data_IF_125059290418
#
_entry.id   IF_125059290418
#
_cell.length_a   1.000
_cell.length_b   1.000
_cell.length_c   1.000
_cell.angle_alpha   90.00
_cell.angle_beta   90.00
_cell.angle_gamma   90.00
#
_symmetry.space_group_name_H-M   'P 1'
#
loop_
_entity.id
_entity.type
_entity.pdbx_description
1 polymer ?
#
# COMPACT_ATOMS: atom_id res chain seq x y z
N UNK A 1 21.61 17.82 25.51
CA UNK A 1 22.55 17.52 24.16
C UNK A 1 21.71 17.14 23.29
N UNK A 2 21.74 18.09 22.16
CA UNK A 2 20.97 17.47 20.82
C UNK A 2 21.28 16.85 19.85
N UNK A 3 20.73 15.78 20.01
CA UNK A 3 21.55 14.62 18.60
C UNK A 3 20.94 15.30 17.43
N UNK A 4 22.12 15.13 16.55
CA UNK A 4 21.32 15.34 15.20
C UNK A 4 22.15 14.25 15.10
N UNK A 5 21.43 12.54 14.38
CA UNK A 5 22.34 11.39 13.90
C UNK A 5 21.97 11.07 12.04
N UNK A 6 22.69 11.24 11.74
CA UNK A 6 23.00 10.90 10.23
C UNK A 6 23.01 9.03 10.03
N UNK A 7 22.08 8.77 8.84
CA UNK A 7 22.47 7.75 8.67
C UNK A 7 23.12 7.53 7.68
N UNK A 8 24.04 7.22 7.01
CA UNK A 8 24.86 6.45 5.50
C UNK A 8 24.18 5.33 5.01
N UNK A 9 23.89 5.51 3.96
CA UNK A 9 22.86 4.47 3.04
C UNK A 9 24.50 3.72 2.76
N UNK A 10 24.19 2.61 2.84
CA UNK A 10 24.79 1.70 2.19
C UNK A 10 24.64 1.03 0.41
N UNK A 11 24.92 1.90 -0.47
CA UNK A 11 25.29 1.24 -1.37
C UNK A 11 25.00 -0.18 -2.00
N UNK A 12 23.37 -0.42 -2.38
CA UNK A 12 23.82 -2.02 -3.20
C UNK A 12 24.49 -1.88 -4.52
N UNK A 13 25.28 -2.85 -4.37
CA UNK A 13 26.02 -2.53 -5.71
C UNK A 13 25.29 -3.97 -6.84
N UNK A 14 24.43 -3.68 -7.39
CA UNK A 14 23.88 -4.56 -8.86
C UNK A 14 25.23 -4.72 -9.48
N UNK A 15 25.44 -5.85 -10.16
CA UNK A 15 26.17 -6.41 -10.82
C UNK A 15 25.77 -5.65 -12.56
N UNK A 16 26.06 -4.45 -12.99
CA UNK A 16 25.69 -4.48 -14.95
C UNK A 16 26.56 -4.83 -15.15
N UNK A 17 26.30 -5.48 -16.75
CA UNK A 17 26.98 -6.25 -17.56
C UNK A 17 27.06 -4.81 -18.12
N UNK A 18 28.06 -4.97 -18.71
CA UNK A 18 28.68 -3.47 -19.77
C UNK A 18 27.78 -3.41 -20.95
N UNK A 19 27.55 -2.08 -21.14
CA UNK A 19 27.40 -1.43 -22.07
C UNK A 19 27.69 0.17 -22.08
N UNK A 20 28.26 0.99 -23.43
CA UNK A 20 29.22 2.07 -23.49
C UNK A 20 28.98 3.33 -22.79
N UNK A 21 29.87 3.91 -22.14
CA UNK A 21 29.54 5.28 -21.79
C UNK A 21 29.04 6.27 -22.31
N UNK A 22 27.79 6.56 -22.28
CA UNK A 22 27.93 8.06 -22.48
C UNK A 22 28.42 9.32 -20.90
N UNK A 23 29.16 9.75 -21.33
CA UNK A 23 29.33 10.92 -20.70
C UNK A 23 27.92 11.53 -19.95
N UNK A 24 27.78 11.59 -18.68
CA UNK A 24 26.19 12.03 -17.97
C UNK A 24 27.20 13.18 -17.38
N UNK A 25 26.89 14.31 -17.87
CA UNK A 25 27.11 15.19 -16.87
C UNK A 25 26.49 15.70 -15.22
N UNK A 26 27.41 15.37 -14.42
CA UNK A 26 27.07 15.56 -12.99
C UNK A 26 26.03 16.21 -12.83
N UNK A 27 24.75 15.94 -12.94
CA UNK A 27 23.74 16.18 -11.68
C UNK A 27 24.10 16.30 -10.39
N UNK A 28 24.13 18.14 -10.15
CA UNK A 28 23.88 18.07 -8.70
C UNK A 28 22.95 17.28 -7.64
N UNK A 29 23.42 16.19 -6.94
CA UNK A 29 22.47 15.53 -6.56
C UNK A 29 21.43 16.61 -5.74
N UNK A 30 20.75 16.55 -6.01
CA UNK A 30 19.15 17.07 -5.87
C UNK A 30 18.95 16.76 -4.06
N UNK A 31 19.17 17.34 -2.82
CA UNK A 31 18.75 17.10 -1.88
C UNK A 31 17.73 17.82 -1.31
N UNK A 32 16.90 16.66 -0.68
CA UNK A 32 15.37 17.05 -0.02
C UNK A 32 15.98 17.75 1.59
N UNK A 33 15.13 18.98 1.13
CA UNK A 33 14.96 19.77 2.32
C UNK A 33 14.55 18.97 3.40
N UNK A 34 14.60 19.03 4.93
CA UNK A 34 13.88 19.34 6.01
C UNK A 34 12.33 19.92 5.76
N UNK A 35 11.21 19.67 6.07
CA UNK A 35 10.44 20.78 6.34
C UNK A 35 9.79 20.41 7.84
N UNK A 36 9.93 22.07 8.05
CA UNK A 36 10.03 21.95 9.71
C UNK A 36 8.47 23.14 10.58
N UNK A 37 7.55 21.99 9.93
CA UNK A 37 6.26 23.51 9.97
C UNK A 37 6.36 23.17 11.45
N UNK A 38 6.49 22.80 12.90
CA UNK A 38 6.23 23.22 13.68
C UNK A 38 7.48 23.76 14.77
N UNK A 39 8.94 23.57 14.15
CA UNK A 39 9.61 23.86 14.77
C UNK A 39 10.51 22.75 15.33
N UNK A 40 10.16 21.53 15.47
CA UNK A 40 10.68 20.58 16.11
C UNK A 40 12.25 20.39 15.76
N UNK A 41 12.96 20.94 15.06
CA UNK A 41 14.19 20.82 14.48
C UNK A 41 15.03 21.78 15.56
N UNK A 42 14.21 22.74 16.71
CA UNK A 42 14.80 23.75 17.42
C UNK A 42 14.39 22.76 18.89
N UNK A 43 13.28 22.44 19.06
CA UNK A 43 12.06 22.13 19.88
C UNK A 43 12.36 20.48 20.59
N UNK A 44 12.57 19.93 19.50
CA UNK A 44 12.63 18.19 19.84
C UNK A 44 13.68 17.93 19.34
N UNK A 45 13.39 16.26 18.70
CA UNK A 45 14.41 15.79 18.38
C UNK A 45 14.45 15.24 17.07
N UNK A 46 15.33 15.26 16.07
CA UNK A 46 14.87 14.38 14.86
C UNK A 46 15.99 13.75 14.17
N UNK A 47 15.58 12.59 13.18
CA UNK A 47 16.91 11.75 12.77
C UNK A 47 16.53 11.98 11.29
N UNK A 48 17.25 11.66 10.41
CA UNK A 48 17.55 12.16 8.71
C UNK A 48 17.82 10.49 8.20
N UNK A 49 17.02 10.05 7.22
CA UNK A 49 17.95 9.10 5.95
C UNK A 49 17.71 10.42 4.39
N UNK A 50 17.98 9.74 3.48
CA UNK A 50 18.02 10.58 2.21
C UNK A 50 16.71 11.04 1.88
N UNK A 51 15.47 10.42 2.09
CA UNK A 51 14.06 10.83 1.47
C UNK A 51 12.96 10.83 2.98
N UNK A 52 13.42 10.82 4.12
CA UNK A 52 13.02 10.91 5.03
C UNK A 52 13.31 11.38 6.44
N UNK A 53 12.49 12.22 7.11
CA UNK A 53 12.63 12.82 9.05
C UNK A 53 12.10 12.09 9.95
N UNK A 54 12.19 11.41 10.77
CA UNK A 54 11.52 11.36 12.08
C UNK A 54 11.60 12.20 12.72
N UNK A 55 10.05 12.91 13.84
CA UNK A 55 10.80 13.52 14.43
C UNK A 55 10.14 13.25 15.94
N UNK A 56 10.69 13.05 16.85
CA UNK A 56 10.02 12.44 17.93
C UNK A 56 10.44 13.63 19.53
N UNK A 57 9.54 13.63 20.23
CA UNK A 57 10.10 14.71 21.36
C UNK A 57 10.23 14.20 22.58
N UNK A 58 10.75 15.00 23.31
CA UNK A 58 11.74 14.75 24.74
C UNK A 58 11.24 13.66 25.52
N UNK A 59 9.90 13.33 25.87
CA UNK A 59 9.50 12.33 26.60
C UNK A 59 8.59 11.18 26.15
N UNK A 60 9.50 10.52 26.03
CA UNK A 60 8.64 9.00 25.06
C UNK A 60 8.28 7.88 26.08
N UNK A 61 7.05 7.96 26.91
CA UNK A 61 6.28 7.22 27.21
C UNK A 61 6.57 5.56 26.90
N UNK A 62 6.60 5.17 26.20
CA UNK A 62 6.80 3.85 25.19
C UNK A 62 7.96 3.64 25.52
N UNK A 63 9.10 3.77 26.00
CA UNK A 63 10.28 3.20 26.19
C UNK A 63 11.25 2.76 25.16
N UNK A 64 10.97 2.63 23.76
CA UNK A 64 11.03 2.09 22.73
C UNK A 64 12.19 2.67 21.90
N UNK A 65 12.11 4.41 22.33
CA UNK A 65 12.83 4.92 21.17
C UNK A 65 14.43 5.22 21.17
N UNK A 66 15.14 4.97 21.00
CA UNK A 66 16.44 4.84 21.12
C UNK A 66 16.82 5.21 19.26
N UNK A 67 18.33 5.14 19.18
CA UNK A 67 19.31 5.46 17.98
C UNK A 67 19.07 4.14 17.61
N UNK A 68 18.93 2.69 17.95
CA UNK A 68 18.84 1.27 17.04
C UNK A 68 17.50 1.65 16.19
N UNK A 69 16.70 1.78 17.30
CA UNK A 69 14.80 2.13 16.83
C UNK A 69 15.23 3.07 15.39
N UNK A 70 15.65 4.36 15.56
CA UNK A 70 15.70 5.17 15.17
C UNK A 70 15.95 4.67 13.46
N UNK A 71 17.19 4.53 13.65
CA UNK A 71 17.96 3.75 12.48
C UNK A 71 17.49 2.58 11.86
N UNK A 72 16.78 1.62 12.22
CA UNK A 72 16.16 0.60 11.79
C UNK A 72 15.22 1.13 10.89
N UNK A 73 14.52 2.02 11.59
CA UNK A 73 13.06 2.26 11.20
C UNK A 73 13.74 3.23 9.79
N UNK A 74 14.29 4.22 9.36
CA UNK A 74 15.27 4.84 8.59
C UNK A 74 15.25 3.96 7.39
N UNK A 75 16.41 2.90 7.68
CA UNK A 75 16.24 1.68 6.86
C UNK A 75 15.24 1.27 6.21
N UNK A 76 14.39 1.19 6.97
CA UNK A 76 12.97 0.43 6.45
C UNK A 76 11.90 1.06 5.38
N UNK A 77 11.92 2.86 6.32
CA UNK A 77 11.23 3.75 4.76
C UNK A 77 11.94 3.67 3.75
N UNK A 78 13.21 4.12 3.66
CA UNK A 78 14.11 3.88 2.92
C UNK A 78 13.77 2.33 1.64
N UNK A 79 14.03 1.65 1.72
CA UNK A 79 13.55 0.39 1.33
C UNK A 79 11.97 0.83 0.65
N UNK A 80 10.97 0.76 1.22
CA UNK A 80 9.74 1.30 1.07
C UNK A 80 9.65 2.44 -0.17
N UNK A 81 10.62 3.24 0.40
CA UNK A 81 10.19 4.64 -1.10
C UNK A 81 10.95 3.68 -2.42
N UNK A 82 12.13 3.31 -2.55
CA UNK A 82 12.87 2.29 -3.65
C UNK A 82 11.87 1.57 -4.14
N UNK A 83 11.18 0.39 -3.14
CA UNK A 83 10.09 -0.19 -4.04
C UNK A 83 9.08 0.48 -4.49
N UNK A 84 8.32 1.23 -4.06
CA UNK A 84 7.34 2.00 -4.66
C UNK A 84 7.72 3.16 -5.59
N UNK A 85 8.76 3.60 -5.41
CA UNK A 85 8.88 4.83 -6.40
C UNK A 85 9.92 4.18 -8.25
N UNK A 86 10.28 2.88 -7.79
CA UNK A 86 11.02 2.36 -8.84
C UNK A 86 10.32 1.08 -9.37
N UNK A 87 10.54 0.48 -8.21
CA UNK A 87 9.67 -1.05 -8.76
C UNK A 87 7.66 -0.92 -8.98
N UNK A 88 7.50 0.17 -8.34
CA UNK A 88 5.95 0.39 -8.42
C UNK A 88 5.95 1.60 -9.54
N UNK A 89 7.00 2.28 -9.46
CA UNK A 89 6.30 3.43 -10.72
C UNK A 89 5.66 4.59 -9.94
N UNK A 90 5.37 4.67 -8.68
CA UNK A 90 5.01 5.67 -8.44
C UNK A 90 5.12 7.28 -8.52
N UNK A 91 4.66 8.36 -8.41
CA UNK A 91 5.06 9.25 -8.43
C UNK A 91 4.63 10.55 -7.31
N UNK A 92 5.60 12.22 -7.13
CA UNK A 92 5.15 12.74 -6.27
C UNK A 92 5.24 12.67 -4.92
N UNK A 93 5.81 11.62 -5.37
CA UNK A 93 6.71 11.20 -3.36
C UNK A 93 7.49 12.99 -3.19
N UNK A 94 7.67 13.15 -2.20
CA UNK A 94 9.00 14.44 -1.74
C UNK A 94 8.26 15.81 -2.55
N UNK A 95 7.14 16.06 -3.11
CA UNK A 95 6.69 16.82 -4.17
C UNK A 95 5.22 17.78 -3.10
N UNK A 96 4.95 18.79 -3.07
CA UNK A 96 3.94 19.65 -3.34
C UNK A 96 2.45 18.97 -4.67
N UNK A 97 1.63 17.67 -4.23
CA UNK A 97 0.82 17.96 -5.49
C UNK A 97 -0.04 18.64 -5.97
N UNK A 98 -0.03 20.20 -5.56
CA UNK A 98 -1.16 20.38 -5.75
C UNK A 98 -0.12 21.95 -6.32
N UNK A 99 1.37 21.62 -6.58
CA UNK A 99 2.12 22.28 -7.61
C UNK A 99 2.02 23.77 -7.04
N UNK A 100 1.85 24.38 -5.75
CA UNK A 100 2.34 25.36 -4.93
C UNK A 100 3.77 25.82 -4.76
N UNK A 101 4.46 24.47 -4.97
CA UNK A 101 5.85 24.75 -4.17
C UNK A 101 6.62 23.87 -5.55
N UNK A 102 7.57 24.47 -5.40
CA UNK A 102 8.67 23.29 -6.29
C UNK A 102 9.68 22.80 -5.75
N UNK A 103 9.62 22.88 -4.30
CA UNK A 103 10.69 22.41 -3.41
C UNK A 103 10.48 21.04 -3.45
N UNK A 104 11.64 20.48 -3.16
CA UNK A 104 11.09 19.22 -2.51
C UNK A 104 11.45 18.70 -1.29
N UNK A 105 10.86 18.05 -0.46
CA UNK A 105 10.82 17.91 0.72
C UNK A 105 10.67 16.65 1.22
N UNK A 106 11.95 16.15 2.88
CA UNK A 106 11.72 14.84 3.37
C UNK A 106 10.08 14.44 3.61
N UNK A 107 9.87 13.10 3.41
CA UNK A 107 8.33 12.77 4.30
C UNK A 107 8.82 12.88 5.45
N UNK A 108 7.76 13.44 6.26
CA UNK A 108 8.35 13.75 7.56
C UNK A 108 7.06 12.55 7.79
N UNK A 109 7.74 12.03 9.02
CA UNK A 109 7.49 10.84 10.18
C UNK A 109 7.24 11.84 11.44
N UNK A 110 5.86 11.41 12.31
CA UNK A 110 6.05 12.28 13.84
C UNK A 110 5.84 11.06 14.53
N UNK A 111 6.40 10.84 15.69
CA UNK A 111 6.38 9.70 16.57
C UNK A 111 5.31 9.92 17.66
N UNK A 112 4.15 9.88 17.63
CA UNK A 112 3.09 9.44 18.55
C UNK A 112 3.74 9.30 20.27
N UNK A 113 3.04 9.70 21.17
CA UNK A 113 3.97 9.34 22.71
C UNK A 113 5.24 9.43 22.68
N UNK A 114 5.59 10.56 22.39
CA UNK A 114 6.78 10.73 22.49
C UNK A 114 6.97 12.16 23.09
N UNK A 115 5.88 12.92 23.39
CA UNK A 115 5.72 14.60 24.01
C UNK A 115 5.70 15.20 22.80
N UNK A 116 5.53 15.22 21.56
CA UNK A 116 5.52 16.46 20.46
C UNK A 116 3.83 16.96 20.58
N UNK A 117 4.32 18.23 20.60
CA UNK A 117 2.64 18.60 21.22
C UNK A 117 1.46 18.62 19.95
N UNK A 118 2.12 18.28 18.83
CA UNK A 118 0.97 18.49 17.78
C UNK A 118 0.73 17.50 17.91
N UNK A 119 1.32 15.98 17.97
CA UNK A 119 0.95 14.84 17.49
C UNK A 119 1.14 13.64 18.75
N UNK A 120 0.05 14.06 19.83
CA UNK A 120 0.68 13.89 21.27
C UNK A 120 0.28 11.90 20.88
N UNK A 121 -0.73 11.51 20.65
CA UNK A 121 -1.66 10.00 20.74
C UNK A 121 -1.56 9.31 19.17
N UNK A 122 -2.05 8.34 19.47
CA UNK A 122 -2.91 7.84 17.67
C UNK A 122 -1.55 6.34 17.78
N UNK A 123 -1.97 5.56 16.92
CA UNK A 123 -1.28 4.18 16.56
C UNK A 123 -0.48 4.17 15.70
N UNK A 124 -1.43 4.81 14.04
CA UNK A 124 -0.46 5.17 12.70
C UNK A 124 -1.57 5.34 11.87
N UNK A 125 -0.95 6.42 11.28
CA UNK A 125 -2.10 7.51 10.16
C UNK A 125 -1.33 8.44 9.29
N UNK A 126 -1.97 8.34 7.97
CA UNK A 126 -1.35 9.48 7.17
C UNK A 126 -1.96 10.79 7.08
N UNK A 127 -1.26 11.58 7.18
CA UNK A 127 -2.11 13.09 7.40
C UNK A 127 -0.65 13.78 6.00
N UNK A 128 -1.54 14.85 5.69
CA UNK A 128 -0.90 16.09 4.73
C UNK A 128 -0.44 17.62 5.32
N UNK A 129 0.25 17.85 5.02
CA UNK A 129 0.54 19.09 5.29
C UNK A 129 1.21 20.28 3.93
N UNK A 130 0.55 20.85 3.59
CA UNK A 130 0.88 21.98 2.70
C UNK A 130 1.11 21.17 0.99
N UNK A 131 0.42 20.35 0.81
CA UNK A 131 0.49 19.27 -0.40
C UNK A 131 1.32 18.06 -0.32
N UNK A 132 2.13 17.80 0.96
CA UNK A 132 3.10 17.06 1.07
C UNK A 132 2.11 15.97 2.06
N UNK A 133 2.36 14.75 1.85
CA UNK A 133 1.98 13.47 2.30
C UNK A 133 3.13 13.46 4.16
N UNK A 134 2.39 13.18 5.23
CA UNK A 134 3.09 12.77 6.01
C UNK A 134 2.77 11.83 6.68
N UNK A 135 3.66 11.13 7.55
CA UNK A 135 3.03 9.78 8.15
C UNK A 135 2.86 9.86 9.90
N UNK A 136 2.02 9.65 10.84
CA UNK A 136 2.42 10.20 12.39
C UNK A 136 1.79 8.88 12.73
N UNK A 137 2.98 8.35 13.08
CA UNK A 137 3.00 7.38 13.61
C UNK A 137 3.28 6.68 14.98
N UNK A 138 3.15 5.66 16.47
CA UNK A 138 3.49 5.38 17.21
C UNK A 138 4.76 4.19 17.22
N UNK A 139 5.54 4.38 18.52
CA UNK A 139 6.77 3.59 18.58
C UNK A 139 6.54 2.03 18.38
N UNK A 140 5.37 1.72 18.96
CA UNK A 140 5.01 0.05 18.66
C UNK A 140 4.40 0.04 17.66
N UNK A 141 3.48 0.45 16.51
CA UNK A 141 3.60 0.03 15.14
C UNK A 141 5.16 0.34 14.23
N UNK A 142 5.52 1.25 14.62
CA UNK A 142 7.03 1.17 14.24
C UNK A 142 7.82 -0.50 14.42
N UNK A 143 7.53 -0.86 15.14
CA UNK A 143 8.18 -2.28 15.15
C UNK A 143 8.25 -3.41 14.50
N UNK A 144 6.65 -3.24 14.01
CA UNK A 144 6.67 -4.28 12.50
C UNK A 144 6.34 -3.48 11.32
N UNK A 145 7.34 -4.33 11.01
CA UNK A 145 7.70 -3.69 9.07
C UNK A 145 6.51 -3.53 8.18
N UNK A 146 5.36 -4.58 8.45
CA UNK A 146 4.25 -4.60 7.86
C UNK A 146 3.38 -3.94 8.19
N UNK A 147 3.35 -3.49 9.21
CA UNK A 147 2.44 -1.71 10.00
C UNK A 147 2.89 -0.45 8.86
N UNK A 148 4.23 -0.52 9.07
CA UNK A 148 4.93 0.71 8.45
C UNK A 148 4.68 0.96 6.96
N UNK A 149 4.93 -0.44 6.35
CA UNK A 149 4.55 -0.78 4.39
C UNK A 149 3.36 -0.30 4.44
N UNK A 150 2.18 -0.84 5.17
CA UNK A 150 0.52 -0.85 4.85
C UNK A 150 0.63 0.85 4.82
N UNK A 151 0.66 1.73 6.09
CA UNK A 151 0.47 3.12 6.26
C UNK A 151 1.13 3.96 5.98
N UNK A 152 2.74 3.79 5.16
CA UNK A 152 3.55 4.54 4.71
C UNK A 152 2.92 4.20 2.77
N UNK A 153 2.00 3.20 2.75
CA UNK A 153 1.41 2.76 1.30
C UNK A 153 -0.01 3.59 1.45
N UNK A 154 -0.54 4.04 2.58
CA UNK A 154 -1.40 5.51 2.40
C UNK A 154 -0.79 6.80 2.12
N UNK A 155 0.02 6.88 2.53
CA UNK A 155 1.28 8.22 2.17
C UNK A 155 1.31 8.44 0.84
N UNK A 156 1.60 7.50 0.22
CA UNK A 156 1.70 7.33 -1.16
C UNK A 156 0.93 7.43 -2.41
N UNK A 157 -0.32 6.69 -1.93
CA UNK A 157 -1.70 6.89 -2.24
C UNK A 157 -1.98 7.86 -2.29
N UNK A 158 -1.93 8.75 -1.22
CA UNK A 158 -2.53 10.04 -1.09
C UNK A 158 -1.49 11.14 -2.37
N UNK A 159 -0.04 10.76 -2.22
CA UNK A 159 0.38 11.64 -3.41
C UNK A 159 -0.08 11.13 -4.26
N UNK A 160 -0.34 10.54 -5.03
CA UNK A 160 -0.57 9.85 -6.46
C UNK A 160 -1.93 11.47 -6.46
N UNK A 161 -2.59 11.84 -5.76
CA UNK A 161 -3.17 12.75 -6.12
C UNK A 161 -4.75 12.73 -6.73
N UNK A 162 -5.08 12.00 -7.47
CA UNK A 162 -6.07 11.77 -8.10
C UNK A 162 -7.37 11.07 -7.54
N UNK A 163 -7.25 9.85 -7.25
CA UNK A 163 -8.05 9.09 -6.51
C UNK A 163 -8.14 9.00 -4.67
N UNK A 164 -8.25 10.06 -4.30
CA UNK A 164 -7.77 10.38 -2.94
C UNK A 164 -9.34 11.24 -2.94
N UNK A 165 -9.62 10.76 -1.49
CA UNK A 165 -11.05 11.96 -0.82
C UNK A 165 -12.05 11.99 -1.53
N UNK A 166 -12.37 11.06 -2.31
CA UNK A 166 -13.93 11.37 -3.16
C UNK A 166 -14.93 9.85 -2.27
N UNK A 167 -16.00 9.93 -2.60
CA UNK A 167 -16.96 8.79 -1.65
C UNK A 167 -16.43 7.31 -2.40
N UNK A 168 -16.43 7.24 -3.80
CA UNK A 168 -16.38 6.20 -4.39
C UNK A 168 -15.37 5.26 -3.79
N UNK A 169 -14.06 6.27 -3.89
CA UNK A 169 -12.28 5.94 -3.55
C UNK A 169 -12.32 5.35 -2.22
N UNK A 170 -13.07 6.17 -1.32
CA UNK A 170 -12.72 5.71 0.46
C UNK A 170 -13.06 4.39 0.34
N UNK A 171 -13.93 3.45 -0.17
CA UNK A 171 -13.90 2.22 0.10
C UNK A 171 -13.00 1.07 -0.47
N UNK A 172 -11.95 2.15 -0.92
CA UNK A 172 -10.36 1.02 -1.55
C UNK A 172 -9.52 1.81 -1.03
N UNK A 173 -9.54 2.90 0.22
CA UNK A 173 -8.11 3.12 0.95
C UNK A 173 -7.46 1.94 1.61
N UNK A 174 -8.09 0.96 2.60
CA UNK A 174 -7.51 0.03 3.15
C UNK A 174 -6.84 -0.78 2.27
N UNK A 175 -7.89 -1.48 1.04
CA UNK A 175 -6.94 -2.79 -0.16
C UNK A 175 -5.84 -2.35 -0.27
N UNK A 176 -5.74 -0.74 -0.83
CA UNK A 176 -4.89 -0.47 -1.30
C UNK A 176 -3.43 0.07 -0.67
N UNK A 177 -3.34 0.12 0.74
CA UNK A 177 -2.58 0.12 1.83
C UNK A 177 -1.66 -1.30 1.68
N UNK A 178 -3.23 -2.49 1.87
CA UNK A 178 -2.83 -3.54 1.88
C UNK A 178 -1.80 -4.20 0.46
N UNK A 179 -2.09 -3.52 -0.41
CA UNK A 179 -1.42 -3.89 -1.69
C UNK A 179 -0.40 -3.30 -1.89
N UNK A 180 -0.15 -2.02 -1.49
CA UNK A 180 1.54 -1.39 -1.50
C UNK A 180 2.33 -2.74 -0.37
N UNK A 181 1.36 -3.11 0.98
CA UNK A 181 2.38 -3.61 1.79
C UNK A 181 2.94 -5.02 1.18
N UNK A 182 1.82 -5.50 -0.04
CA UNK A 182 2.06 -6.78 -0.55
C UNK A 182 2.95 -7.09 -1.51
N UNK A 183 2.76 -5.87 -2.32
CA UNK A 183 3.50 -5.67 -3.60
C UNK A 183 5.21 -5.69 -2.72
N UNK A 184 5.28 -4.97 -1.91
CA UNK A 184 6.39 -4.84 -0.74
C UNK A 184 7.07 -6.47 -0.32
N UNK A 185 6.09 -7.13 0.09
CA UNK A 185 6.51 -8.30 0.67
C UNK A 185 7.01 -9.02 -1.06
N UNK A 186 6.53 -9.51 -1.88
CA UNK A 186 7.07 -10.07 -3.39
C UNK A 186 8.26 -9.66 -3.85
N UNK A 187 8.39 -8.41 -3.82
CA UNK A 187 9.73 -7.52 -4.14
C UNK A 187 11.02 -7.61 -3.42
N UNK A 188 12.08 -7.59 -4.24
CA UNK A 188 13.44 -7.63 -3.66
C UNK A 188 13.59 -6.62 -2.61
N UNK A 189 13.00 -5.63 -2.21
CA UNK A 189 13.16 -4.75 -1.39
C UNK A 189 12.97 -5.48 0.29
N UNK A 190 12.51 -5.89 0.12
CA UNK A 190 11.63 -6.80 1.21
C UNK A 190 13.28 -8.45 1.57
N UNK A 191 13.86 -7.65 3.15
CA UNK A 191 14.84 -8.57 3.10
C UNK A 191 14.85 -9.62 4.19
N UNK A 192 12.97 -10.06 4.28
CA UNK A 192 12.96 -10.98 4.71
C UNK A 192 12.20 -12.19 4.05
N UNK A 193 12.41 -13.71 4.53
CA UNK A 193 11.36 -14.50 3.43
C UNK A 193 10.17 -14.72 3.27
N UNK A 194 9.47 -13.70 3.96
CA UNK A 194 7.96 -13.60 4.38
C UNK A 194 7.68 -12.84 2.71
N UNK A 195 6.55 -13.74 2.40
CA UNK A 195 6.15 -13.19 0.97
C UNK A 195 4.69 -12.96 1.03
N UNK A 196 3.78 -13.20 1.95
CA UNK A 196 2.22 -12.41 2.13
C UNK A 196 2.01 -11.97 3.40
N UNK A 197 1.27 -11.42 3.55
CA UNK A 197 0.77 -11.02 5.18
C UNK A 197 -0.88 -11.37 4.91
N UNK A 198 -1.47 -11.06 6.11
CA UNK A 198 -3.12 -10.91 6.91
C UNK A 198 -3.59 -11.42 5.44
N UNK A 199 -3.46 -12.77 5.34
CA UNK A 199 -4.14 -13.46 3.94
C UNK A 199 -5.32 -14.17 4.44
N UNK A 200 -5.89 -14.88 5.65
CA UNK A 200 -6.78 -15.57 6.09
C UNK A 200 -7.63 -14.39 6.08
N UNK A 201 -7.95 -13.63 6.68
CA UNK A 201 -9.32 -12.61 6.76
C UNK A 201 -9.52 -12.64 5.13
N UNK A 202 -8.38 -12.37 4.11
CA UNK A 202 -9.35 -12.77 2.64
C UNK A 202 -9.99 -13.96 2.16
N UNK A 203 -9.56 -14.89 2.56
CA UNK A 203 -9.77 -16.09 2.35
C UNK A 203 -10.75 -16.39 2.79
N UNK A 204 -12.05 -15.70 3.77
CA UNK A 204 -12.81 -15.38 4.81
C UNK A 204 -13.82 -14.50 3.38
N UNK A 205 -13.58 -14.23 2.45
CA UNK A 205 -14.07 -12.89 1.83
C UNK A 205 -14.01 -13.24 0.29
N UNK A 206 -13.24 -13.97 -0.10
CA UNK A 206 -13.56 -15.00 -1.52
C UNK A 206 -14.57 -14.89 -2.20
N UNK A 207 -15.61 -14.50 -2.14
CA UNK A 207 -16.70 -14.07 -2.60
C UNK A 207 -17.23 -12.55 -3.19
N UNK A 208 -16.13 -12.05 -2.64
CA UNK A 208 -16.59 -10.08 -2.37
C UNK A 208 -15.23 -9.87 -2.67
N UNK A 209 -15.49 -9.76 -4.60
CA UNK A 209 -13.90 -9.00 -5.47
C UNK A 209 -13.35 -7.86 -5.35
N UNK A 210 -14.82 -7.05 -4.71
CA UNK A 210 -14.80 -5.67 -4.63
C UNK A 210 -15.11 -5.06 -3.37
N UNK A 211 -14.48 -3.88 -2.55
CA UNK A 211 -15.05 -3.60 -1.61
C UNK A 211 -16.32 -3.26 -1.07
N UNK A 212 -16.61 -3.72 0.02
CA UNK A 212 -17.94 -3.75 0.71
C UNK A 212 -17.71 -4.09 1.94
N UNK A 213 -18.64 -3.39 3.09
CA UNK A 213 -18.24 -3.36 4.51
C UNK A 213 -17.84 -4.25 5.33
N UNK A 214 -18.23 -5.91 4.45
CA UNK A 214 -17.39 -7.09 4.83
C UNK A 214 -15.90 -7.25 5.34
N UNK A 215 -15.46 -6.55 3.51
CA UNK A 215 -14.11 -7.22 3.21
C UNK A 215 -13.25 -5.87 3.03
N UNK A 216 -13.17 -4.14 3.83
CA UNK A 216 -12.89 -3.42 3.54
C UNK A 216 -11.39 -3.46 3.49
N UNK A 217 -10.61 -4.51 4.39
CA UNK A 217 -9.29 -4.24 4.34
C UNK A 217 -9.23 -5.72 2.86
N UNK A 218 -9.53 -6.40 2.55
CA UNK A 218 -9.41 -7.64 2.01
C UNK A 218 -8.95 -7.49 0.30
N UNK A 219 -9.87 -6.89 -0.14
CA UNK A 219 -9.49 -6.92 -1.79
C UNK A 219 -8.58 -6.61 -2.60
N UNK A 220 -7.63 -6.51 -1.79
CA UNK A 220 -6.02 -6.12 -2.64
C UNK A 220 -5.70 -7.39 -3.14
N UNK A 221 -6.07 -8.31 -3.23
CA UNK A 221 -5.87 -9.44 -4.23
C UNK A 221 -6.17 -8.95 -5.81
N UNK A 222 -7.37 -8.37 -5.79
CA UNK A 222 -7.85 -7.31 -7.06
C UNK A 222 -6.75 -6.87 -7.85
N UNK A 223 -6.53 -5.97 -6.89
CA UNK A 223 -5.05 -4.91 -7.61
C UNK A 223 -4.20 -6.20 -7.62
N UNK A 224 -3.60 -6.66 -6.87
CA UNK A 224 -1.96 -7.27 -7.25
C UNK A 224 -2.50 -7.93 -8.89
N UNK A 225 -4.00 -8.84 -8.55
CA UNK A 225 -3.55 -9.49 -10.21
C UNK A 225 -3.76 -8.84 -11.11
N UNK A 226 -4.29 -7.28 -11.59
CA UNK A 226 -3.86 -5.93 -12.41
C UNK A 226 -2.08 -5.62 -12.70
N UNK A 227 -1.64 -6.11 -11.41
CA UNK A 227 -0.09 -5.70 -11.26
C UNK A 227 0.36 -6.83 -11.56
N UNK A 228 0.37 -8.17 -11.88
CA UNK A 228 0.75 -8.89 -11.76
C UNK A 228 0.51 -9.64 -13.28
N UNK A 229 -0.62 -8.90 -13.93
CA UNK A 229 -1.17 -9.40 -15.45
C UNK A 229 -0.41 -11.14 -16.20
N UNK A 230 -1.48 -11.79 -14.77
CA UNK A 230 -0.96 -13.12 -15.34
C UNK A 230 -1.85 -13.65 -16.66
N UNK A 231 -2.42 -13.37 -17.18
CA UNK A 231 -3.60 -13.22 -18.77
C UNK A 231 -2.65 -12.39 -19.29
N UNK A 232 -1.69 -11.59 -19.31
CA UNK A 232 -1.29 -10.96 -20.41
C UNK A 232 -2.28 -9.79 -21.45
N UNK A 233 -3.20 -9.50 -20.66
CA UNK A 233 -4.20 -8.63 -20.65
C UNK A 233 -3.26 -7.02 -21.08
N UNK A 234 -3.82 -6.66 -22.00
CA UNK A 234 -3.04 -5.16 -23.21
C UNK A 234 -3.43 -4.36 -21.80
N UNK A 235 -2.37 -3.53 -21.30
CA UNK A 235 -2.05 -2.13 -20.67
C UNK A 235 -2.16 -2.67 -19.01
N UNK A 236 -2.31 -3.65 -18.77
CA UNK A 236 -2.12 -4.64 -17.25
C UNK A 236 -1.00 -4.88 -16.84
N UNK A 237 -0.49 -4.79 -15.99
CA UNK A 237 1.01 -4.97 -15.53
C UNK A 237 1.36 -4.20 -14.50
N UNK A 238 2.74 -3.64 -13.85
CA UNK A 238 3.02 -3.57 -12.34
C UNK A 238 2.76 -2.10 -12.03
N UNK A 239 2.98 -1.02 -13.43
CA UNK A 239 2.56 0.04 -12.89
C UNK A 239 1.12 0.78 -13.24
N UNK A 240 0.26 -0.63 -13.61
CA UNK A 240 -0.96 -0.09 -13.80
C UNK A 240 -1.68 0.70 -12.79
N UNK A 241 -1.47 -0.21 -11.26
CA UNK A 241 -2.05 0.62 -10.29
C UNK A 241 -1.57 2.20 -10.09
N UNK A 242 0.08 2.71 -10.63
CA UNK A 242 0.19 4.08 -10.36
C UNK A 242 -0.66 4.86 -11.43
N UNK A 243 -1.16 4.10 -12.84
CA UNK A 243 -2.23 4.90 -13.85
C UNK A 243 -3.40 5.11 -13.54
N UNK A 244 -3.82 4.15 -13.15
CA UNK A 244 -5.31 4.20 -11.71
C UNK A 244 -5.45 5.39 -10.70
N UNK A 245 -4.31 5.05 -10.46
CA UNK A 245 -4.38 6.42 -9.27
C UNK A 245 -4.05 7.68 -9.64
N UNK A 246 -3.35 7.92 -10.84
CA UNK A 246 -2.96 9.46 -11.47
C UNK A 246 -3.57 9.57 -12.26
N UNK A 247 -4.32 9.27 -13.10
CA UNK A 247 -4.95 9.45 -14.34
C UNK A 247 -6.45 8.99 -14.38
N UNK A 248 -6.99 8.95 -12.84
CA UNK A 248 -8.37 8.87 -12.30
C UNK A 248 -9.35 9.96 -12.63
N UNK A 249 -10.07 10.60 -12.86
CA UNK A 249 -10.82 11.76 -12.56
C UNK A 249 -11.40 11.83 -11.02
N UNK A 250 -12.02 12.97 -10.73
CA UNK A 250 -13.02 13.15 -9.94
C UNK A 250 -14.44 12.04 -9.87
N UNK A 251 -14.51 11.23 -8.90
CA UNK A 251 -15.50 10.86 -8.51
C UNK A 251 -15.84 9.53 -9.61
N UNK A 252 -15.13 9.14 -10.20
CA UNK A 252 -14.89 8.10 -11.10
C UNK A 252 -14.83 6.70 -10.73
N UNK A 253 -16.21 5.66 -11.27
CA UNK A 253 -15.68 4.70 -10.95
C UNK A 253 -15.01 3.62 -11.53
N UNK A 254 -14.42 2.75 -10.04
CA UNK A 254 -13.25 1.77 -9.98
C UNK A 254 -13.20 0.80 -11.57
N UNK A 255 -14.23 0.47 -12.28
CA UNK A 255 -14.29 -0.29 -12.96
C UNK A 255 -14.49 0.29 -14.69
N UNK A 256 -15.10 1.83 -14.57
CA UNK A 256 -15.05 2.32 -15.83
C UNK A 256 -13.86 3.04 -15.58
N UNK A 257 -13.24 3.32 -14.63
CA UNK A 257 -11.61 3.89 -14.77
C UNK A 257 -10.63 2.85 -14.98
N UNK A 258 -10.72 1.43 -14.65
CA UNK A 258 -10.20 0.28 -15.18
C UNK A 258 -10.65 0.70 -16.89
N UNK A 259 -11.44 0.50 -17.54
CA UNK A 259 -11.85 0.46 -18.92
C UNK A 259 -10.93 1.40 -19.77
N UNK A 260 -11.67 2.75 -19.02
CA UNK A 260 -10.94 3.93 -19.82
C UNK A 260 -9.15 4.11 -19.73
N UNK A 261 -8.43 3.56 -18.28
CA UNK A 261 -7.13 4.07 -18.59
C UNK A 261 -6.81 2.99 -18.89
N UNK A 262 -6.39 1.50 -18.75
CA UNK A 262 -5.65 0.51 -19.25
C UNK A 262 -6.65 -0.25 -20.75
N UNK A 263 -7.44 0.27 -21.40
CA UNK A 263 -7.93 -0.07 -22.39
C UNK A 263 -8.72 -1.57 -22.24
N UNK A 264 -8.76 -2.48 -21.29
CA UNK A 264 -9.33 -3.46 -21.47
C UNK A 264 -10.66 -2.96 -20.66
N UNK A 265 -11.61 -3.99 -21.37
CA UNK A 265 -12.83 -4.08 -20.68
C UNK A 265 -12.86 -4.66 -19.21
N UNK A 266 -13.10 -3.93 -17.88
CA UNK A 266 -13.24 -4.19 -16.63
C UNK A 266 -13.77 -5.95 -16.33
N UNK A 267 -15.26 -6.09 -17.17
CA UNK A 267 -15.54 -7.40 -17.26
C UNK A 267 -14.42 -8.30 -17.67
N UNK A 268 -13.91 -8.29 -18.57
CA UNK A 268 -12.72 -9.31 -19.25
C UNK A 268 -11.72 -9.65 -17.94
N UNK A 269 -11.27 -8.33 -17.04
CA UNK A 269 -10.31 -7.91 -16.34
C UNK A 269 -11.09 -9.15 -15.01
N UNK A 270 -12.02 -8.80 -14.71
CA UNK A 270 -13.06 -9.01 -13.25
C UNK A 270 -13.16 -10.74 -13.71
N UNK A 271 -13.41 -11.20 -14.99
CA UNK A 271 -13.41 -12.71 -15.31
C UNK A 271 -12.26 -13.33 -14.99
N UNK A 272 -11.44 -12.89 -15.81
CA UNK A 272 -9.71 -13.39 -15.99
C UNK A 272 -9.81 -13.74 -14.29
N UNK A 273 -9.66 -12.61 -13.74
CA UNK A 273 -9.08 -12.76 -11.53
C UNK A 273 -9.73 -13.76 -11.39
N UNK A 274 -11.34 -13.59 -11.58
CA UNK A 274 -12.26 -14.86 -10.98
C UNK A 274 -11.55 -16.11 -11.10
N UNK A 275 -11.42 -16.25 -12.53
CA UNK A 275 -10.38 -17.71 -13.22
C UNK A 275 -8.78 -17.63 -12.07
N UNK A 276 -8.27 -16.99 -11.88
CA UNK A 276 -6.87 -17.21 -11.05
C UNK A 276 -7.16 -17.58 -10.30
N UNK A 277 -8.12 -17.06 -9.35
CA UNK A 277 -8.72 -17.16 -7.55
C UNK A 277 -9.08 -18.33 -7.26
N UNK A 278 -9.21 -19.30 -8.53
CA UNK A 278 -9.54 -20.46 -8.43
C UNK A 278 -8.30 -21.01 -7.39
N UNK A 279 -7.08 -20.75 -7.94
CA UNK A 279 -5.94 -21.58 -7.62
C UNK A 279 -4.74 -20.57 -7.08
N UNK A 280 -5.05 -19.27 -6.96
CA UNK A 280 -4.22 -18.34 -6.49
C UNK A 280 -2.90 -18.05 -7.70
N UNK A 281 -3.62 -18.23 -9.11
CA UNK A 281 -2.02 -18.72 -9.85
C UNK A 281 -1.84 -16.89 -10.53
N UNK A 282 -1.34 -16.30 -9.50
CA UNK A 282 -0.69 -14.94 -9.60
C UNK A 282 0.14 -14.55 -8.53
N UNK A 283 0.87 -13.31 -9.23
CA UNK A 283 1.94 -12.58 -7.97
C UNK A 283 2.54 -13.60 -7.60
N UNK A 284 2.74 -14.03 -6.08
CA UNK A 284 3.21 -14.66 -4.95
C UNK A 284 2.70 -15.99 -4.83
N UNK A 285 2.18 -16.25 -6.10
CA UNK A 285 1.16 -17.91 -6.31
C UNK A 285 1.67 -18.99 -5.06
N UNK A 286 3.34 -18.95 -5.17
CA UNK A 286 3.65 -20.26 -4.32
C UNK A 286 3.27 -20.26 -2.38
N UNK A 287 3.22 -18.93 -1.92
CA UNK A 287 3.04 -18.09 -0.66
C UNK A 287 1.33 -17.99 -0.77
N UNK A 288 0.93 -17.93 -1.50
CA UNK A 288 -0.34 -17.36 -1.25
C UNK A 288 -1.56 -19.42 -1.08
N UNK A 289 -0.78 -20.29 -2.03
CA UNK A 289 -0.90 -21.53 -2.20
C UNK A 289 -0.77 -22.07 -0.86
N UNK A 290 0.40 -21.73 -0.22
CA UNK A 290 1.39 -22.03 1.36
C UNK A 290 0.28 -21.71 2.76
N UNK A 291 -0.11 -20.58 2.39
CA UNK A 291 -0.93 -20.00 3.14
C UNK A 291 -2.43 -20.65 3.00
N UNK A 292 -2.76 -20.42 2.30
CA UNK A 292 -4.46 -21.34 1.81
C UNK A 292 -4.31 -22.66 2.57
N UNK A 293 -3.32 -23.37 2.36
CA UNK A 293 -3.43 -24.79 3.04
C UNK A 293 -3.00 -24.77 4.31
N UNK A 294 -2.41 -24.15 4.95
CA UNK A 294 -2.02 -23.93 6.54
C UNK A 294 -3.26 -23.69 6.82
N UNK A 295 -3.91 -22.14 6.34
CA UNK A 295 -5.53 -22.22 6.84
C UNK A 295 -6.37 -23.28 7.40
N UNK A 296 -6.89 -23.79 5.88
CA UNK A 296 -7.34 -24.68 5.27
C UNK A 296 -7.55 -26.13 6.67
N UNK A 297 -5.98 -26.41 7.09
CA UNK A 297 -5.16 -27.19 7.78
C UNK A 297 -5.85 -27.18 9.10
N UNK A 298 -5.36 -25.90 9.60
CA UNK A 298 -5.96 -25.25 10.95
C UNK A 298 -7.34 -25.00 11.34
N UNK A 299 -8.04 -24.87 10.44
CA UNK A 299 -9.78 -25.06 10.87
C UNK A 299 -10.66 -25.18 9.83
N UNK A 300 -10.47 -27.16 10.15
CA UNK A 300 -10.87 -28.32 8.96
C UNK A 300 -12.39 -27.71 9.49
N UNK A 301 -12.79 -27.24 10.27
CA UNK A 301 -14.24 -26.99 10.10
C UNK A 301 -15.07 -25.44 9.68
N UNK A 302 -14.08 -24.54 9.05
CA UNK A 302 -14.71 -23.70 8.71
C UNK A 302 -14.65 -23.50 7.51
N UNK A 303 -14.65 -24.82 6.29
CA UNK A 303 -13.90 -24.64 5.00
C UNK A 303 -15.16 -24.02 4.48
N UNK A 304 -16.62 -23.83 4.74
CA UNK A 304 -17.75 -23.65 4.44
C UNK A 304 -17.39 -21.42 4.04
N UNK A 305 -15.82 -21.10 4.93
CA UNK A 305 -15.98 -19.80 4.63
C UNK A 305 -15.06 -19.51 3.25
N UNK A 306 -14.47 -20.76 3.28
CA UNK A 306 -13.48 -20.42 1.67
C UNK A 306 -14.52 -21.01 0.46
N UNK A 307 -15.14 -21.84 0.28
CA UNK A 307 -15.50 -22.29 -0.27
C UNK A 307 -17.17 -21.85 -0.57
N UNK A 308 -17.78 -21.99 -1.69
CA UNK A 308 -19.13 -21.37 -1.84
C UNK A 308 -19.49 -23.11 -1.82
N UNK A 309 -20.79 -23.24 -0.87
CA UNK A 309 -21.52 -24.50 -0.98
C UNK A 309 -22.96 -24.00 -1.63
N UNK A 310 -22.91 -24.75 -2.92
CA UNK A 310 -24.49 -24.41 -3.08
C UNK A 310 -25.30 -25.48 -2.76
N UNK A 311 -26.45 -24.19 -2.77
CA UNK A 311 -27.62 -24.88 -1.94
C UNK A 311 -28.40 -25.68 -3.17
N UNK A 312 -28.87 -27.25 -2.59
CA UNK A 312 -29.70 -28.00 -3.53
C UNK A 312 -30.83 -27.75 -3.62
N UNK A 313 -31.44 -27.47 -5.26
CA UNK A 313 -33.20 -26.68 -5.01
C UNK A 313 -33.72 -28.23 -5.57
N UNK A 314 -33.23 -28.54 -6.20
CA UNK A 314 -33.86 -30.48 -6.85
C UNK A 314 -32.88 -31.29 -6.65
N UNK A 315 -33.28 -32.35 -7.11
CA UNK A 315 -32.09 -33.74 -7.08
C UNK A 315 -31.28 -33.30 -8.17
N UNK A 316 -31.04 -32.42 -9.35
CA UNK A 316 -30.19 -32.64 -9.75
C UNK A 316 -29.95 -30.83 -10.48
N UNK A 317 -30.60 -30.30 -9.68
CA UNK A 317 -30.18 -28.77 -9.73
C UNK A 317 -29.50 -28.34 -8.37
N UNK A 318 -28.41 -27.08 -8.25
CA UNK A 318 -27.92 -26.49 -7.64
C UNK A 318 -27.98 -25.03 -7.30
N UNK A 319 -28.01 -23.89 -6.72
CA UNK A 319 -28.06 -22.53 -6.90
C UNK A 319 -26.61 -22.17 -5.49
N UNK A 320 -26.49 -20.93 -6.08
CA UNK A 320 -25.52 -20.52 -5.20
C UNK A 320 -26.24 -19.70 -4.00
N UNK A 321 -26.04 -19.80 -2.67
CA UNK A 321 -26.70 -19.24 -1.64
C UNK A 321 -27.11 -17.93 -1.72
N UNK A 322 -28.09 -16.87 -1.45
CA UNK A 322 -28.33 -15.34 -2.04
C UNK A 322 -27.40 -14.70 -0.99
N UNK A 323 -26.83 -15.21 0.36
CA UNK A 323 -25.43 -14.53 0.93
C UNK A 323 -24.23 -14.25 -0.19
N UNK A 324 -23.74 -15.62 -0.82
CA UNK A 324 -22.55 -15.25 -1.47
C UNK A 324 -23.58 -15.16 -3.54
N UNK A 325 -24.42 -14.73 -3.25
CA UNK A 325 -25.02 -14.52 -5.08
C UNK A 325 -23.96 -13.35 -5.05
N UNK A 326 -23.60 -13.03 -6.60
CA UNK A 326 -22.66 -11.54 -6.96
C UNK A 326 -24.19 -10.60 -7.17
N UNK A 327 -24.18 -9.76 -5.86
CA UNK A 327 -25.41 -8.66 -5.60
C UNK A 327 -24.71 -7.51 -7.03
N UNK A 328 -24.78 -7.71 -8.05
CA UNK A 328 -24.43 -6.94 -9.30
C UNK A 328 -25.83 -6.49 -9.87
N UNK A 329 -26.74 -5.31 -9.65
CA UNK A 329 -27.87 -5.42 -9.75
C UNK A 329 -28.93 -5.04 -9.15
N UNK A 330 -29.14 -5.06 -7.70
CA UNK A 330 -30.11 -4.28 -6.80
C UNK A 330 -30.39 -2.73 -6.87
N UNK A 331 -30.42 -1.95 -7.93
CA UNK A 331 -30.71 -0.79 -7.76
C UNK A 331 -31.90 -0.71 -7.64
N UNK A 332 -32.74 -0.82 -6.49
CA UNK A 332 -34.16 -0.33 -6.26
C UNK A 332 -34.33 1.32 -6.49
N UNK A 333 -34.51 1.38 -7.61
CA UNK A 333 -34.98 2.78 -7.59
C UNK A 333 -36.55 3.22 -6.77
N UNK A 334 -36.03 3.62 -5.51
CA UNK A 334 -37.48 4.00 -4.93
C UNK A 334 -37.89 5.24 -4.58
N UNK A 335 -38.63 5.27 -6.36
CA UNK A 335 -39.86 6.80 -6.49
C UNK A 335 -40.47 6.86 -5.41
N UNK A 336 -39.88 8.22 -5.01
CA UNK A 336 -40.85 8.91 -3.94
C UNK A 336 -40.81 10.29 -4.69
#
# INVERSE_FOLDING_TARGET
MKKRMTAAALGIVTAMTSCPYVMQADAAEEEFAVRDKWGYCSTANYAESEHFVIFYGNNDTTGKVNDAFIKRNLEAYERLWHCYTEYLGMTNLNVDIYGKSTKKYKTNVYLTYTGLDQYKEGWAFMSSEDGYGIEIISPEAMLDDLTIAHEFGHVVHYQQHNWVDQEISGAWWEPMANWFREMYLGSSYNPTDTKTGNFDPYLRNLSLALPHGRNYYETWPFLAYIAYNPDNLDGLGITSIHRLLSESKPDEYPLDMITRILGTDAHIVLGNYAKRMVTFDFGMKEAYREQFRKVINQTPYYWNLFYTVPDQTSESAYRVPEEEAPYAGRTEYHTS
#
